data_IF_048075777143
#
_entry.id   IF_048075777143
#
_cell.length_a   1.000
_cell.length_b   1.000
_cell.length_c   1.000
_cell.angle_alpha   90.00
_cell.angle_beta   90.00
_cell.angle_gamma   90.00
#
_symmetry.space_group_name_H-M   'P 1'
#
loop_
_entity.id
_entity.type
_entity.pdbx_description
1 polymer ?
#
# COMPACT_ATOMS: atom_id res chain seq x y z
N UNK A 1 -0.56 -3.60 0.86
CA UNK A 1 0.41 -4.67 1.78
C UNK A 1 0.34 -4.36 3.06
N UNK A 2 0.21 -5.91 3.69
CA UNK A 2 0.46 -5.86 5.42
C UNK A 2 0.11 -7.25 5.59
N UNK A 3 0.82 -7.32 7.12
CA UNK A 3 0.33 -8.95 7.53
C UNK A 3 -1.12 -9.62 7.69
N UNK A 4 -1.51 -10.68 7.56
CA UNK A 4 -2.67 -11.14 7.64
C UNK A 4 -3.11 -10.94 8.70
N UNK A 5 -4.55 -10.59 8.98
CA UNK A 5 -5.55 -9.98 10.20
C UNK A 5 -5.03 -8.76 10.80
N UNK A 6 -4.13 -7.92 9.50
CA UNK A 6 -4.07 -6.38 10.15
C UNK A 6 -4.86 -5.08 10.17
N UNK A 7 -6.34 -5.96 9.47
CA UNK A 7 -7.58 -4.88 9.16
C UNK A 7 -7.42 -4.32 7.87
N UNK A 8 -7.17 -4.42 6.54
CA UNK A 8 -6.80 -4.37 5.29
C UNK A 8 -8.05 -4.03 4.40
N UNK A 9 -8.73 -5.20 4.37
CA UNK A 9 -10.22 -5.33 3.91
C UNK A 9 -11.22 -4.26 4.81
N UNK A 10 -11.29 -4.21 6.33
CA UNK A 10 -12.18 -2.82 7.33
C UNK A 10 -11.54 -1.72 6.99
N UNK A 11 -10.26 -1.33 6.58
CA UNK A 11 -10.00 0.26 6.15
C UNK A 11 -10.62 0.53 5.14
N UNK A 12 -10.83 -0.72 3.99
CA UNK A 12 -10.78 -0.20 2.32
C UNK A 12 -12.41 -0.01 2.33
N UNK A 13 -13.16 -0.51 3.02
CA UNK A 13 -14.61 -0.64 3.39
C UNK A 13 -15.29 0.87 3.66
N UNK A 14 -13.92 1.01 5.17
CA UNK A 14 -14.65 2.51 5.94
C UNK A 14 -14.03 3.61 4.91
N UNK A 15 -13.09 3.18 3.95
CA UNK A 15 -12.21 4.30 3.44
C UNK A 15 -13.37 4.34 2.23
N UNK A 16 -13.83 3.66 1.07
CA UNK A 16 -14.72 4.16 0.42
C UNK A 16 -16.47 3.96 1.08
N UNK A 17 -16.62 4.07 1.95
CA UNK A 17 -18.10 3.82 2.60
C UNK A 17 -18.89 2.28 1.97
N UNK A 18 -18.41 1.06 1.69
CA UNK A 18 -19.23 0.31 0.69
C UNK A 18 -18.33 -1.04 1.15
N UNK A 19 -19.30 -1.87 1.09
CA UNK A 19 -18.56 -3.40 1.36
C UNK A 19 -17.91 -4.15 -0.05
N UNK A 20 -16.63 -3.68 -0.02
CA UNK A 20 -15.92 -5.01 -0.70
C UNK A 20 -16.63 -6.41 -0.62
N UNK A 21 -16.36 -7.22 -1.73
CA UNK A 21 -16.41 -8.73 -1.10
C UNK A 21 -14.92 -9.28 -1.13
N UNK A 22 -14.80 -10.11 0.02
CA UNK A 22 -13.34 -10.44 0.15
C UNK A 22 -13.27 -11.68 1.73
N UNK A 23 -13.19 -12.81 1.02
CA UNK A 23 -12.96 -13.48 2.21
C UNK A 23 -11.84 -13.41 2.89
N UNK A 24 -11.37 -13.33 4.44
CA UNK A 24 -11.01 -13.71 5.48
C UNK A 24 -9.65 -14.62 4.39
N UNK A 25 -8.68 -14.20 4.70
CA UNK A 25 -7.13 -15.06 4.93
C UNK A 25 -7.21 -16.16 5.65
N UNK A 26 -7.03 -17.36 5.29
CA UNK A 26 -6.58 -18.20 6.74
C UNK A 26 -5.02 -17.60 6.38
N UNK A 27 -4.08 -18.07 7.91
CA UNK A 27 -2.31 -17.86 8.21
C UNK A 27 -2.06 -19.08 7.70
N UNK A 28 -2.75 -20.04 7.11
CA UNK A 28 -2.19 -21.19 6.32
C UNK A 28 -1.02 -21.60 5.03
N UNK A 29 -1.41 -20.06 4.77
CA UNK A 29 -0.77 -19.86 2.98
C UNK A 29 0.54 -20.71 2.77
N UNK A 30 0.95 -20.93 2.18
CA UNK A 30 2.25 -21.48 1.78
C UNK A 30 2.85 -20.27 1.45
N UNK A 31 2.60 -19.83 0.52
CA UNK A 31 3.37 -18.06 0.27
C UNK A 31 2.57 -17.33 -0.11
N UNK A 32 3.22 -15.96 -0.22
CA UNK A 32 2.63 -14.63 -0.37
C UNK A 32 2.02 -14.84 -2.08
N UNK A 33 0.60 -14.16 -1.67
CA UNK A 33 0.09 -14.17 -2.74
C UNK A 33 -0.85 -12.73 -3.16
N UNK A 34 -1.20 -12.11 -4.23
CA UNK A 34 -2.16 -11.03 -4.74
C UNK A 34 -3.45 -11.32 -5.57
N UNK A 35 -4.28 -10.33 -4.33
CA UNK A 35 -5.64 -10.88 -5.05
C UNK A 35 -6.11 -9.34 -5.50
N UNK A 36 -6.83 -9.24 -6.67
CA UNK A 36 -6.92 -8.20 -7.52
C UNK A 36 -8.84 -7.84 -7.49
N UNK A 37 -9.10 -6.96 -6.77
CA UNK A 37 -10.60 -6.76 -7.52
C UNK A 37 -10.83 -5.50 -8.01
N UNK A 38 -11.70 -5.05 -9.15
CA UNK A 38 -11.98 -3.89 -9.91
C UNK A 38 -13.10 -3.73 -9.74
N UNK A 39 -13.84 -2.61 -8.94
CA UNK A 39 -14.92 -1.90 -8.93
C UNK A 39 -15.37 -0.70 -9.19
N UNK A 40 -16.82 -0.57 -10.03
CA UNK A 40 -17.06 0.61 -10.43
C UNK A 40 -17.94 1.42 -9.05
N UNK A 41 -17.31 2.74 -8.77
CA UNK A 41 -17.57 3.33 -7.83
C UNK A 41 -18.14 4.71 -8.75
N UNK A 42 -18.97 5.21 -8.19
CA UNK A 42 -19.68 6.79 -8.34
C UNK A 42 -19.23 7.86 -7.08
N UNK A 43 -18.17 8.56 -7.08
CA UNK A 43 -17.76 9.44 -6.17
C UNK A 43 -17.48 11.00 -6.43
N UNK A 44 -18.43 11.82 -5.87
CA UNK A 44 -19.11 13.42 -6.31
C UNK A 44 -18.83 13.54 -7.38
N UNK A 45 -19.63 12.78 -8.16
CA UNK A 45 -20.25 13.05 -9.70
C UNK A 45 -18.92 12.50 -10.56
N UNK A 46 -18.26 11.40 -10.28
CA UNK A 46 -16.93 11.26 -10.95
C UNK A 46 -16.86 9.30 -10.84
N UNK A 47 -16.93 9.22 -11.95
CA UNK A 47 -17.18 7.74 -12.07
C UNK A 47 -15.60 7.23 -11.52
N UNK A 48 -15.24 6.41 -10.65
CA UNK A 48 -14.13 5.69 -10.78
C UNK A 48 -14.23 4.42 -10.32
N UNK A 49 -13.19 3.60 -11.64
CA UNK A 49 -12.92 2.73 -11.90
C UNK A 49 -11.93 2.02 -10.78
N UNK A 50 -12.50 1.41 -9.62
CA UNK A 50 -11.17 1.11 -8.51
C UNK A 50 -11.07 0.29 -8.75
N UNK A 51 -9.36 -0.63 -8.61
CA UNK A 51 -8.79 -1.75 -8.57
C UNK A 51 -8.17 -1.78 -7.06
N UNK A 52 -8.80 -2.57 -6.17
CA UNK A 52 -8.00 -3.22 -4.88
C UNK A 52 -7.42 -4.45 -5.04
N UNK A 53 -6.16 -4.02 -4.57
CA UNK A 53 -5.14 -5.67 -4.57
C UNK A 53 -4.74 -5.42 -3.36
N UNK A 54 -4.69 -6.97 -2.66
CA UNK A 54 -4.69 -6.74 -1.48
C UNK A 54 -3.56 -8.33 -1.38
N UNK A 55 -3.14 -8.23 -0.73
CA UNK A 55 -1.65 -9.64 0.19
C UNK A 55 -2.47 -10.25 0.85
N UNK A 56 -2.60 -11.67 0.26
CA UNK A 56 -2.45 -12.78 1.40
C UNK A 56 -1.48 -13.36 1.68
N UNK A 57 -1.54 -14.17 3.07
CA UNK A 57 -0.51 -15.21 3.36
C UNK A 57 1.46 -13.90 3.22
N UNK A 58 1.46 -12.83 3.81
CA UNK A 58 2.13 -11.65 3.80
C UNK A 58 2.79 -12.18 4.91
N UNK A 59 3.87 -12.52 5.70
CA UNK A 59 4.56 -12.66 6.88
C UNK A 59 4.20 -13.72 7.78
N UNK A 60 3.47 -14.60 6.96
CA UNK A 60 2.94 -15.81 7.63
C UNK A 60 3.65 -17.13 7.70
N UNK A 61 5.06 -16.84 6.61
CA UNK A 61 5.77 -17.79 6.69
C UNK A 61 7.03 -18.15 7.42
N UNK A 62 7.67 -19.45 7.62
CA UNK A 62 8.75 -18.92 8.67
C UNK A 62 10.01 -18.61 8.01
N UNK A 63 10.53 -19.00 6.76
CA UNK A 63 11.43 -17.78 5.80
C UNK A 63 10.18 -16.97 5.09
N UNK A 64 10.63 -16.01 5.85
CA UNK A 64 10.24 -14.27 4.73
C UNK A 64 10.97 -13.73 4.04
N UNK A 65 12.50 -13.66 4.27
CA UNK A 65 13.10 -13.23 3.11
C UNK A 65 12.80 -12.81 1.85
N UNK A 66 11.99 -13.89 1.15
CA UNK A 66 11.31 -13.48 -0.31
C UNK A 66 10.15 -12.77 -0.20
N UNK A 67 9.35 -12.99 1.07
CA UNK A 67 7.98 -12.25 1.05
C UNK A 67 7.61 -11.50 -0.17
N UNK A 68 8.69 -10.34 -0.19
CA UNK A 68 8.27 -9.27 -1.46
C UNK A 68 7.84 -9.42 -3.09
N UNK A 69 8.62 -10.51 -3.35
CA UNK A 69 8.84 -11.21 -4.56
C UNK A 69 7.88 -11.08 -5.66
N UNK A 70 6.48 -11.70 -4.71
CA UNK A 70 5.41 -12.13 -5.27
C UNK A 70 5.06 -10.16 -5.92
N UNK A 71 4.67 -9.95 -4.70
CA UNK A 71 4.38 -8.00 -4.88
C UNK A 71 4.97 -7.45 -5.84
N UNK A 72 6.68 -7.59 -6.07
CA UNK A 72 7.30 -7.02 -7.11
C UNK A 72 7.00 -7.21 -8.31
N UNK A 73 6.96 -8.25 -8.49
CA UNK A 73 6.15 -9.46 -9.76
C UNK A 73 5.01 -8.96 -10.71
N UNK A 74 4.23 -8.38 -9.47
CA UNK A 74 2.85 -8.24 -9.44
C UNK A 74 2.81 -6.81 -10.44
N UNK A 75 3.99 -5.68 -9.36
CA UNK A 75 3.70 -4.14 -9.82
C UNK A 75 4.77 -4.70 -11.44
N UNK A 76 5.48 -5.31 -11.65
CA UNK A 76 6.68 -5.12 -12.82
C UNK A 76 5.66 -6.02 -13.93
N UNK A 77 5.04 -6.82 -13.43
CA UNK A 77 3.98 -7.16 -14.72
C UNK A 77 2.95 -6.00 -14.93
N UNK A 78 2.62 -5.36 -13.88
CA UNK A 78 1.51 -4.35 -14.40
C UNK A 78 2.24 -3.04 -14.99
N UNK A 79 3.43 -2.25 -14.99
CA UNK A 79 4.33 -1.71 -15.89
C UNK A 79 4.13 -1.85 -17.12
N UNK A 80 5.12 -3.35 -17.05
CA UNK A 80 5.01 -4.26 -18.67
C UNK A 80 3.92 -4.13 -19.54
N UNK A 81 2.78 -4.36 -18.70
CA UNK A 81 1.48 -4.43 -19.38
C UNK A 81 1.14 -3.26 -20.02
N UNK A 82 1.37 -2.14 -19.48
CA UNK A 82 1.11 -0.52 -20.05
C UNK A 82 2.25 -0.20 -21.23
N UNK A 83 3.55 -0.52 -20.77
CA UNK A 83 4.68 -0.70 -21.83
C UNK A 83 4.37 -0.80 -23.11
N UNK A 84 3.94 -2.15 -23.06
CA UNK A 84 3.55 -3.30 -24.10
C UNK A 84 2.35 -2.46 -25.16
N UNK A 85 1.16 -1.78 -24.44
CA UNK A 85 0.61 -0.93 -25.30
C UNK A 85 0.77 0.60 -26.02
N UNK A 86 1.81 1.24 -25.19
CA UNK A 86 2.51 2.39 -25.45
C UNK A 86 3.70 1.87 -26.65
N UNK A 87 4.27 1.12 -26.52
CA UNK A 87 4.85 0.33 -28.01
C UNK A 87 3.96 -0.09 -29.32
N UNK A 88 3.03 0.23 -29.09
CA UNK A 88 1.93 -0.48 -29.81
C UNK A 88 1.88 0.13 -31.47
N UNK A 89 1.76 -0.14 -32.84
CA UNK A 89 1.83 1.14 -33.41
C UNK A 89 0.12 1.58 -33.92
N UNK A 90 -0.83 1.06 -33.98
CA UNK A 90 -1.70 1.72 -33.43
C UNK A 90 -2.24 1.23 -31.49
N UNK A 91 -2.26 2.51 -31.01
CA UNK A 91 -2.33 2.65 -29.89
C UNK A 91 -3.84 3.17 -29.17
N UNK A 92 -4.19 2.39 -28.62
CA UNK A 92 -5.51 2.83 -27.56
C UNK A 92 -5.29 3.22 -26.49
N UNK A 93 -4.17 4.18 -26.21
CA UNK A 93 -4.26 4.37 -24.88
C UNK A 93 -5.28 5.38 -23.94
N UNK A 94 -6.10 6.04 -25.08
CA UNK A 94 -7.12 6.83 -24.32
C UNK A 94 -8.63 6.02 -24.02
N UNK A 95 -8.47 4.30 -24.62
CA UNK A 95 -9.77 3.46 -23.96
C UNK A 95 -9.00 2.39 -23.07
N UNK A 96 -7.63 2.94 -23.14
CA UNK A 96 -6.67 1.59 -22.05
C UNK A 96 -7.11 1.60 -20.63
N UNK A 97 -7.21 0.59 -20.16
CA UNK A 97 -7.48 0.23 -18.62
C UNK A 97 -6.34 0.47 -18.01
N UNK A 98 -5.89 1.73 -17.52
CA UNK A 98 -4.48 1.34 -16.60
C UNK A 98 -4.26 0.47 -14.87
N UNK A 99 -3.92 -0.05 -15.26
CA UNK A 99 -3.87 -1.60 -13.88
C UNK A 99 -2.44 -0.95 -13.67
N UNK A 100 -1.51 -0.22 -13.30
CA UNK A 100 -0.12 0.01 -12.43
C UNK A 100 -0.98 0.67 -11.14
N UNK A 101 -0.25 0.17 -10.41
CA UNK A 101 -0.66 0.56 -8.76
C UNK A 101 0.18 2.21 -8.60
N UNK A 102 -0.85 2.56 -8.72
CA UNK A 102 -0.66 4.45 -8.25
C UNK A 102 0.11 4.55 -7.14
N UNK A 103 -0.80 3.45 -6.05
CA UNK A 103 -0.83 3.84 -4.63
C UNK A 103 -0.58 2.20 -3.49
N UNK A 104 0.32 2.50 -2.62
CA UNK A 104 0.66 1.42 -1.59
C UNK A 104 0.91 1.40 -0.28
N UNK A 105 -0.50 1.44 0.47
CA UNK A 105 -0.89 1.27 1.59
C UNK A 105 -0.25 0.41 2.19
N UNK A 106 0.57 0.66 3.25
CA UNK A 106 1.69 -0.50 3.98
C UNK A 106 1.21 -0.40 5.25
N UNK A 107 0.65 -1.67 5.72
CA UNK A 107 -0.01 -1.50 7.12
C UNK A 107 1.50 -2.08 8.04
N UNK A 108 1.45 -1.34 9.37
CA UNK A 108 2.29 -1.33 10.22
C UNK A 108 2.01 -2.04 11.22
N UNK A 109 2.31 -3.17 11.58
CA UNK A 109 1.63 -4.04 13.05
C UNK A 109 1.66 -2.85 14.41
N UNK A 110 1.01 -2.79 14.71
CA UNK A 110 1.32 -1.49 16.45
C UNK A 110 1.85 -2.37 17.54
N UNK A 111 3.41 -2.00 17.26
CA UNK A 111 3.85 -3.14 17.79
C UNK A 111 4.42 -2.43 19.09
N UNK A 112 4.29 -0.92 19.26
CA UNK A 112 4.97 0.14 19.74
C UNK A 112 6.09 0.08 19.93
N UNK A 113 6.71 -0.47 19.38
CA UNK A 113 8.63 -0.56 19.75
C UNK A 113 8.82 -0.03 18.05
N UNK A 114 9.57 -0.57 17.29
CA UNK A 114 10.36 -0.27 15.95
C UNK A 114 9.74 -1.25 14.71
N UNK A 115 10.18 -0.57 13.51
CA UNK A 115 9.68 -1.38 12.46
C UNK A 115 10.33 -2.78 12.44
N UNK A 116 9.45 -3.81 12.06
CA UNK A 116 10.25 -5.16 11.56
C UNK A 116 11.16 -5.18 10.54
N UNK A 117 11.88 -6.01 10.57
CA UNK A 117 13.02 -6.22 9.82
C UNK A 117 12.10 -6.61 8.25
N UNK A 118 11.18 -7.38 8.22
CA UNK A 118 10.68 -7.54 7.19
C UNK A 118 10.02 -6.68 6.63
N UNK A 119 9.50 -5.74 7.31
CA UNK A 119 8.87 -4.61 6.61
C UNK A 119 9.74 -3.83 6.02
N UNK A 120 11.16 -3.00 6.68
CA UNK A 120 11.97 -2.30 6.13
C UNK A 120 12.15 -3.36 5.00
N UNK A 121 12.96 -4.34 4.41
CA UNK A 121 13.20 -5.27 3.40
C UNK A 121 12.15 -5.01 2.73
N UNK A 122 10.68 -5.47 2.76
CA UNK A 122 10.01 -5.18 1.57
C UNK A 122 9.83 -3.36 1.59
N UNK A 123 9.52 -2.46 1.94
CA UNK A 123 9.39 -1.17 1.71
C UNK A 123 10.41 -1.03 1.02
N UNK A 124 11.36 -1.01 1.45
CA UNK A 124 12.96 -0.87 0.64
C UNK A 124 13.44 -1.26 -0.96
N UNK A 125 12.37 -2.75 -1.26
CA UNK A 125 12.17 -3.56 -2.34
C UNK A 125 10.82 -2.38 -3.67
N UNK A 126 10.30 -1.84 -2.63
CA UNK A 126 8.83 -1.00 -3.43
C UNK A 126 8.81 0.67 -3.43
N UNK A 127 9.61 0.81 -2.76
CA UNK A 127 10.42 2.53 -2.95
C UNK A 127 10.47 3.20 -4.09
N UNK A 128 10.86 2.35 -5.02
CA UNK A 128 11.51 2.88 -6.40
C UNK A 128 10.59 2.50 -7.64
N UNK A 129 9.28 1.92 -7.12
CA UNK A 129 8.21 1.20 -7.80
C UNK A 129 7.18 2.08 -7.58
N UNK A 130 6.56 1.67 -6.75
CA UNK A 130 5.04 2.37 -6.16
C UNK A 130 5.43 3.68 -4.71
N UNK A 131 4.41 4.89 -4.73
CA UNK A 131 3.99 5.54 -3.87
C UNK A 131 3.61 4.49 -2.59
N UNK A 132 5.04 4.50 -1.51
CA UNK A 132 4.19 3.98 -1.02
C UNK A 132 3.51 4.71 0.70
N UNK A 133 3.03 4.33 1.34
CA UNK A 133 2.23 5.43 2.12
C UNK A 133 2.08 4.15 3.30
N UNK A 134 2.72 4.58 4.52
CA UNK A 134 2.72 3.97 5.98
C UNK A 134 1.40 4.22 6.30
N UNK A 135 1.00 3.06 7.12
CA UNK A 135 -0.29 3.18 8.25
C UNK A 135 0.33 1.84 9.06
N UNK A 136 -0.25 2.94 10.39
CA UNK A 136 -0.12 2.16 11.66
C UNK A 136 -1.35 1.45 11.67
N UNK A 137 -1.54 -0.08 11.57
CA UNK A 137 -2.34 -0.77 11.66
C UNK A 137 -3.48 -0.34 13.15
N UNK A 138 -4.84 -1.27 13.90
CA UNK A 138 -4.78 -0.87 14.58
C UNK A 138 -4.77 -0.06 16.18
N UNK A 139 -4.47 1.20 15.57
CA UNK A 139 -4.09 2.03 16.19
C UNK A 139 -4.69 2.57 17.53
N UNK A 140 -5.86 2.11 17.31
CA UNK A 140 -6.63 2.29 18.90
C UNK A 140 -6.57 1.62 20.04
N UNK A 141 -5.40 0.24 19.45
CA UNK A 141 -4.82 -0.53 20.79
C UNK A 141 -3.16 0.49 21.20
N UNK A 142 -3.24 1.79 20.68
CA UNK A 142 -1.99 1.97 21.75
C UNK A 142 -2.57 3.44 22.12
N UNK A 143 -1.68 3.70 22.78
CA UNK A 143 -2.30 5.46 23.50
C UNK A 143 -1.58 6.79 22.61
N UNK A 144 -2.24 7.60 22.65
CA UNK A 144 -1.72 9.26 21.87
C UNK A 144 -0.24 8.86 22.26
N UNK A 145 -0.12 8.62 23.30
CA UNK A 145 1.56 9.26 23.91
C UNK A 145 2.49 8.35 23.19
N UNK A 146 2.21 6.85 23.50
CA UNK A 146 3.20 5.84 22.34
C UNK A 146 2.68 5.95 21.26
N UNK A 147 2.19 6.27 20.23
CA UNK A 147 1.28 6.60 19.12
C UNK A 147 2.18 7.67 18.61
N UNK A 148 2.46 8.67 19.18
CA UNK A 148 3.71 10.28 19.03
C UNK A 148 4.95 9.78 18.71
N UNK A 149 5.68 8.50 19.81
CA UNK A 149 6.57 8.14 20.03
C UNK A 149 6.99 6.99 19.28
N UNK A 150 6.03 6.22 18.55
CA UNK A 150 5.90 6.03 17.68
C UNK A 150 6.27 5.74 16.31
N UNK A 151 5.32 6.85 15.95
CA UNK A 151 5.34 7.54 14.60
C UNK A 151 6.85 7.95 14.51
N UNK A 152 7.58 8.61 15.34
CA UNK A 152 8.69 9.29 15.08
C UNK A 152 9.69 8.32 15.32
N UNK A 153 9.88 7.13 15.82
CA UNK A 153 10.71 6.01 15.70
C UNK A 153 10.58 5.50 13.81
N UNK A 154 9.43 5.34 13.72
CA UNK A 154 9.51 4.60 12.24
C UNK A 154 9.45 5.82 11.02
N UNK A 155 9.64 6.81 11.09
CA UNK A 155 9.79 7.84 10.13
C UNK A 155 11.62 8.12 10.55
N UNK A 156 12.08 7.97 11.72
CA UNK A 156 13.61 8.12 12.07
C UNK A 156 13.94 6.46 11.23
N UNK A 157 13.61 5.46 11.55
CA UNK A 157 13.92 4.34 10.43
C UNK A 157 14.02 4.05 9.19
N UNK A 158 12.51 4.59 8.49
CA UNK A 158 12.36 4.44 7.39
C UNK A 158 13.50 6.07 6.49
N UNK A 159 13.80 6.97 7.22
CA UNK A 159 14.86 7.98 6.74
C UNK A 159 16.25 7.53 6.56
N UNK A 160 16.52 6.37 8.13
CA UNK A 160 17.98 6.08 8.12
C UNK A 160 18.05 4.88 7.39
N UNK A 161 17.02 4.07 6.92
CA UNK A 161 17.51 3.44 5.64
C UNK A 161 17.21 3.53 4.41
N UNK A 162 17.32 5.13 4.47
CA UNK A 162 16.89 5.53 3.02
C UNK A 162 15.83 5.37 2.05
N UNK A 163 14.75 4.45 3.08
CA UNK A 163 13.17 4.23 2.08
C UNK A 163 13.08 5.46 1.95
N UNK A 164 11.88 5.09 0.48
CA UNK A 164 11.07 6.43 0.03
C UNK A 164 10.07 6.17 -0.01
N UNK A 165 8.97 7.18 1.23
CA UNK A 165 7.75 7.15 1.26
C UNK A 165 6.97 7.91 0.46
N UNK A 166 5.66 8.22 0.23
CA UNK A 166 5.22 9.14 -0.81
C UNK A 166 5.13 10.43 0.16
N UNK A 167 5.12 11.72 -0.42
CA UNK A 167 4.84 13.11 0.28
C UNK A 167 4.05 13.45 -0.78
N UNK A 168 3.05 13.75 0.15
CA UNK A 168 2.08 14.67 -0.25
C UNK A 168 2.51 15.93 -0.79
N UNK A 169 1.49 16.57 -2.39
CA UNK A 169 2.33 17.66 -3.00
C UNK A 169 2.73 19.14 -2.06
N UNK A 170 2.93 19.88 -1.59
CA UNK A 170 2.69 21.13 -0.84
C UNK A 170 3.11 22.23 -2.10
N UNK A 171 2.82 21.82 -2.84
CA UNK A 171 3.25 23.03 -4.35
C UNK A 171 1.80 24.02 -4.13
N UNK A 172 0.77 23.44 -4.03
CA UNK A 172 -0.68 24.37 -3.87
C UNK A 172 -0.47 24.66 -2.51
N UNK A 173 -0.68 26.30 -2.47
CA UNK A 173 -0.91 26.99 -1.46
C UNK A 173 -2.57 26.93 -0.56
N UNK A 174 -3.26 25.91 -1.52
CA UNK A 174 -4.70 25.55 -0.64
C UNK A 174 -4.44 24.58 0.35
N UNK A 175 -3.68 23.56 0.03
CA UNK A 175 -3.28 22.49 0.93
C UNK A 175 -2.16 22.29 0.93
N UNK A 176 -1.34 23.37 0.87
CA UNK A 176 0.61 23.29 1.30
C UNK A 176 0.53 22.73 2.86
N UNK A 177 -0.44 23.33 3.75
CA UNK A 177 -0.20 23.32 5.37
C UNK A 177 -0.88 22.05 5.47
N UNK A 178 -2.08 21.32 5.30
CA UNK A 178 -2.44 20.24 4.99
C UNK A 178 -1.44 18.99 5.54
N UNK A 179 -0.97 19.18 3.78
CA UNK A 179 -0.18 17.96 3.24
C UNK A 179 1.51 18.11 3.92
N UNK A 180 1.92 19.42 4.19
CA UNK A 180 3.02 19.68 5.17
C UNK A 180 2.93 18.93 6.48
N UNK A 181 1.78 19.56 7.33
CA UNK A 181 1.68 18.45 8.24
C UNK A 181 1.14 16.92 8.34
N UNK A 182 0.52 16.24 7.26
CA UNK A 182 0.70 14.58 6.92
C UNK A 182 2.10 14.22 6.36
N UNK A 183 3.02 15.03 5.80
CA UNK A 183 4.29 14.77 5.18
C UNK A 183 5.88 14.53 6.81
N UNK A 184 4.93 14.97 8.05
CA UNK A 184 5.87 15.07 9.11
C UNK A 184 5.93 14.36 10.40
#
# INVERSE_FOLDING_TARGET
>A
TGETGLGKSTLMDTLFNTKFEGDPASHSQPGVQLKSNTYDLQESNVNLKLTIVSTVGFGDQINKEDSYKPIVEFIDAQFEAYLQEELKIKRVLHNYHDTRIHACLYFIAPTGHSLKSLDLVTMKKLDSKVNIIPIIAKSDAISKSELTKFKIKITSELVSNGVQIYQFPTDDESVAEINGTMNV
#
